data_IF_191351485603
#
_entry.id   IF_191351485603
#
_cell.length_a   1.000
_cell.length_b   1.000
_cell.length_c   1.000
_cell.angle_alpha   90.00
_cell.angle_beta   90.00
_cell.angle_gamma   90.00
#
_symmetry.space_group_name_H-M   'P 1'
#
loop_
_entity.id
_entity.type
_entity.pdbx_description
1 polymer ?
#
# COMPACT_ATOMS: atom_id res chain seq x y z
N UNK A 1 -12.18 9.25 27.04
CA UNK A 1 -11.40 8.55 25.73
C UNK A 1 -10.26 9.27 25.06
N UNK A 2 -8.91 9.44 25.42
CA UNK A 2 -7.76 9.33 25.13
C UNK A 2 -7.57 9.64 23.44
N UNK A 3 -6.80 10.21 23.18
CA UNK A 3 -6.61 10.80 22.06
C UNK A 3 -5.98 9.39 21.14
N UNK A 4 -5.74 8.18 21.21
CA UNK A 4 -5.79 7.25 21.08
C UNK A 4 -6.55 6.32 21.06
N UNK A 5 -7.23 6.26 22.11
CA UNK A 5 -8.72 5.61 22.08
C UNK A 5 -9.51 6.47 20.92
N UNK A 6 -9.44 7.39 20.63
CA UNK A 6 -10.51 7.85 19.55
C UNK A 6 -10.18 7.35 18.41
N UNK A 7 -8.73 7.71 17.85
CA UNK A 7 -8.23 6.93 16.50
C UNK A 7 -8.68 5.01 16.61
N UNK A 8 -8.54 4.81 17.25
CA UNK A 8 -9.08 3.31 17.34
C UNK A 8 -10.06 3.03 17.30
N UNK A 9 -10.85 3.57 18.27
CA UNK A 9 -12.40 3.77 17.97
C UNK A 9 -12.52 4.24 16.31
N UNK A 10 -12.17 5.24 16.25
CA UNK A 10 -12.71 5.33 14.40
C UNK A 10 -12.21 4.21 13.28
N UNK A 11 -11.10 4.22 13.50
CA UNK A 11 -10.84 2.69 13.14
C UNK A 11 -11.51 1.29 12.76
N UNK A 12 -11.45 1.23 14.00
CA UNK A 12 -12.77 0.07 14.41
C UNK A 12 -13.80 0.06 13.68
N UNK A 13 -14.68 1.54 13.73
CA UNK A 13 -15.84 1.55 13.48
C UNK A 13 -15.94 1.89 12.02
N UNK A 14 -14.86 2.40 10.96
CA UNK A 14 -15.41 2.85 9.82
C UNK A 14 -15.76 2.09 9.16
N UNK A 15 -16.47 2.11 8.20
CA UNK A 15 -16.82 0.83 6.62
C UNK A 15 -16.94 1.61 5.80
N UNK A 16 -16.52 0.95 4.12
CA UNK A 16 -16.60 1.42 3.20
C UNK A 16 -18.14 1.81 3.27
N UNK A 17 -19.57 1.73 3.54
CA UNK A 17 -20.49 2.27 3.64
C UNK A 17 -20.79 3.51 3.97
N UNK A 18 -19.81 4.05 5.30
CA UNK A 18 -19.61 5.47 5.36
C UNK A 18 -19.12 6.27 4.27
N UNK A 19 -18.69 5.85 2.97
CA UNK A 19 -18.21 6.92 2.34
C UNK A 19 -19.16 7.16 0.73
N UNK A 20 -19.23 8.30 0.36
CA UNK A 20 -19.54 9.01 -0.54
C UNK A 20 -19.37 8.30 -1.64
N UNK A 21 -20.19 8.29 -2.51
CA UNK A 21 -20.14 8.09 -4.04
C UNK A 21 -18.70 8.95 -4.65
N UNK A 22 -18.21 9.77 -4.21
CA UNK A 22 -17.32 11.08 -5.08
C UNK A 22 -16.23 10.47 -4.22
N UNK A 23 -16.38 10.37 -2.99
CA UNK A 23 -14.60 9.85 -1.86
C UNK A 23 -14.48 8.38 -2.46
N UNK A 24 -15.58 7.91 -3.01
CA UNK A 24 -15.57 5.98 -3.59
C UNK A 24 -14.54 6.28 -4.72
N UNK A 25 -15.01 7.17 -5.70
CA UNK A 25 -14.90 7.32 -7.06
C UNK A 25 -12.84 7.67 -6.84
N UNK A 26 -12.65 9.16 -5.84
CA UNK A 26 -11.48 9.66 -5.50
C UNK A 26 -10.07 8.45 -5.09
N UNK A 27 -10.97 7.44 -4.60
CA UNK A 27 -10.23 6.39 -3.79
C UNK A 27 -9.66 5.52 -4.97
N UNK A 28 -11.14 5.11 -5.72
CA UNK A 28 -10.19 3.96 -6.83
C UNK A 28 -9.38 5.03 -7.70
N UNK A 29 -9.15 6.23 -7.89
CA UNK A 29 -8.41 6.90 -8.75
C UNK A 29 -7.47 6.94 -8.23
N UNK A 30 -7.27 6.83 -7.20
CA UNK A 30 -5.92 7.19 -6.16
C UNK A 30 -5.42 5.59 -6.00
N UNK A 31 -6.27 4.62 -5.83
CA UNK A 31 -5.85 2.94 -6.35
C UNK A 31 -4.86 2.76 -7.80
N UNK A 32 -5.65 3.94 -8.57
CA UNK A 32 -4.88 2.94 -10.14
C UNK A 32 -3.77 3.96 -10.36
N UNK A 33 -3.77 5.65 -9.58
CA UNK A 33 -2.44 5.83 -9.65
C UNK A 33 -1.72 5.68 -8.88
N UNK A 34 -1.89 4.91 -7.62
CA UNK A 34 -0.95 4.21 -7.07
C UNK A 34 -0.29 2.65 -7.65
N UNK A 35 -1.08 2.27 -8.25
CA UNK A 35 -0.75 0.88 -9.22
C UNK A 35 0.18 0.78 -10.03
N UNK A 36 -0.34 2.74 -11.40
CA UNK A 36 0.34 2.55 -12.20
C UNK A 36 1.86 3.06 -11.92
N UNK A 37 2.35 3.87 -10.74
CA UNK A 37 3.57 4.00 -10.14
C UNK A 37 4.15 3.11 -9.94
N UNK A 38 3.55 1.80 -9.47
CA UNK A 38 4.57 0.69 -8.77
C UNK A 38 5.05 -0.03 -10.26
N UNK A 39 3.77 0.07 -10.89
CA UNK A 39 4.19 -0.47 -12.55
C UNK A 39 5.23 0.05 -13.17
N UNK A 40 5.10 1.40 -12.93
CA UNK A 40 6.58 2.38 -13.71
C UNK A 40 7.72 2.21 -12.69
N UNK A 41 7.92 1.80 -11.87
CA UNK A 41 9.32 1.24 -11.06
C UNK A 41 9.67 -0.38 -11.26
N UNK A 42 8.94 -0.84 -11.71
CA UNK A 42 9.34 -1.94 -11.73
C UNK A 42 11.04 -2.17 -12.67
N UNK A 43 11.46 -2.71 -12.22
CA UNK A 43 12.93 -3.01 -13.28
C UNK A 43 13.92 -2.40 -12.89
N UNK A 44 13.60 -0.62 -12.14
CA UNK A 44 14.41 0.11 -11.56
C UNK A 44 15.71 -0.34 -9.99
N UNK A 45 16.75 0.22 -10.85
CA UNK A 45 18.33 -0.44 -10.12
C UNK A 45 17.54 -0.96 -8.39
N UNK A 46 17.63 -0.04 -7.64
CA UNK A 46 16.81 -0.10 -5.89
C UNK A 46 15.88 -1.41 -5.95
N UNK A 47 14.81 -1.37 -6.78
CA UNK A 47 13.85 -2.12 -6.43
C UNK A 47 14.59 -3.78 -7.25
N UNK A 48 15.08 -3.81 -7.81
CA UNK A 48 15.56 -4.94 -8.45
C UNK A 48 16.65 -5.71 -6.77
N UNK A 49 17.20 -4.86 -6.46
CA UNK A 49 17.90 -5.26 -4.99
C UNK A 49 16.86 -5.74 -4.02
N UNK A 50 15.78 -5.09 -3.93
CA UNK A 50 14.35 -5.09 -2.93
C UNK A 50 13.84 -6.82 -3.68
N UNK A 51 14.22 -6.89 -4.98
CA UNK A 51 13.29 -8.21 -5.57
C UNK A 51 14.24 -9.68 -5.11
N UNK A 52 15.32 -9.27 -5.11
CA UNK A 52 16.65 -10.47 -5.13
C UNK A 52 16.43 -10.70 -3.27
N UNK A 53 16.59 -9.49 -2.56
CA UNK A 53 16.41 -9.60 -0.99
C UNK A 53 14.66 -10.36 -0.88
N UNK A 54 13.80 -10.24 -1.37
CA UNK A 54 12.43 -10.78 -1.42
C UNK A 54 12.67 -12.39 -1.59
N UNK A 55 13.35 -13.07 -3.05
CA UNK A 55 13.56 -13.89 -3.45
C UNK A 55 14.58 -14.89 -2.37
N UNK A 56 15.63 -14.05 -1.85
CA UNK A 56 16.47 -14.74 -0.38
C UNK A 56 15.71 -15.17 0.92
N UNK A 57 16.16 -14.18 0.80
CA UNK A 57 14.85 -13.69 2.40
C UNK A 57 13.86 -13.48 2.79
N UNK A 58 12.72 -14.21 1.74
CA UNK A 58 11.24 -14.47 1.76
C UNK A 58 10.69 -15.26 2.17
N UNK A 59 9.84 -15.19 3.40
CA UNK A 59 9.04 -16.49 3.89
C UNK A 59 8.14 -16.97 3.30
N UNK A 60 7.19 -17.80 3.80
CA UNK A 60 6.46 -18.41 3.00
C UNK A 60 5.41 -17.57 2.18
N UNK A 61 4.91 -17.77 0.70
CA UNK A 61 4.10 -17.66 -0.27
C UNK A 61 3.00 -16.89 -0.04
N UNK A 62 2.55 -16.20 0.85
CA UNK A 62 1.48 -15.74 1.09
C UNK A 62 0.95 -15.05 0.34
N UNK A 63 1.52 -13.65 0.10
CA UNK A 63 1.23 -12.31 -0.61
C UNK A 63 1.92 -12.41 -1.69
N UNK A 64 1.25 -11.19 -2.68
CA UNK A 64 1.79 -11.09 -4.03
C UNK A 64 2.31 -9.95 -4.33
N UNK A 65 3.48 -10.43 -5.02
CA UNK A 65 4.22 -9.28 -5.21
C UNK A 65 4.10 -8.41 -7.02
N UNK A 66 3.88 -6.80 -6.76
CA UNK A 66 3.71 -6.27 -7.80
C UNK A 66 4.84 -6.86 -9.02
N UNK A 67 4.11 -7.08 -9.93
CA UNK A 67 5.29 -7.72 -10.69
C UNK A 67 5.72 -9.03 -11.26
N UNK A 68 5.01 -10.05 -9.99
CA UNK A 68 4.91 -11.80 -10.03
C UNK A 68 5.21 -11.96 -9.05
N UNK A 69 5.09 -13.42 -8.39
CA UNK A 69 5.61 -13.97 -7.52
C UNK A 69 4.58 -14.03 -6.13
N UNK A 70 5.29 -14.29 -4.98
CA UNK A 70 4.79 -14.47 -3.75
C UNK A 70 6.07 -14.12 -3.01
N UNK A 71 6.04 -13.77 -1.38
CA UNK A 71 6.43 -14.04 -0.05
C UNK A 71 5.98 -13.56 1.13
N UNK A 72 6.30 -13.72 1.99
CA UNK A 72 5.86 -13.50 3.19
C UNK A 72 4.53 -12.31 3.42
N UNK A 73 3.97 -11.65 4.47
CA UNK A 73 3.18 -10.53 4.47
C UNK A 73 4.39 -9.41 4.37
N UNK A 74 5.14 -9.34 5.27
CA UNK A 74 5.49 -8.39 5.78
C UNK A 74 6.59 -8.14 4.17
N UNK A 75 7.46 -9.40 4.01
CA UNK A 75 8.55 -9.26 2.71
C UNK A 75 7.58 -8.28 1.57
N UNK A 76 6.24 -8.43 1.25
CA UNK A 76 5.62 -8.53 0.18
C UNK A 76 4.94 -6.71 0.69
N UNK A 77 4.79 -6.45 1.66
CA UNK A 77 4.37 -4.47 2.45
C UNK A 77 5.66 -4.25 1.74
N UNK A 78 6.47 -4.39 2.21
CA UNK A 78 7.90 -3.66 2.11
C UNK A 78 8.36 -3.19 0.34
N UNK A 79 8.29 -4.89 -0.23
CA UNK A 79 8.30 -4.43 -1.78
C UNK A 79 7.58 -3.74 -2.30
N UNK A 80 6.42 -3.87 -2.39
CA UNK A 80 5.00 -3.18 -3.13
C UNK A 80 5.29 -1.89 -2.53
N UNK A 81 5.42 -1.42 -1.41
CA UNK A 81 5.18 0.13 -1.16
C UNK A 81 6.79 0.63 -1.55
N UNK A 82 7.65 -0.01 -1.88
CA UNK A 82 8.98 0.26 -2.07
C UNK A 82 8.69 0.91 -4.04
N UNK A 83 8.18 0.07 -4.62
CA UNK A 83 7.95 -0.50 -5.76
C UNK A 83 6.85 1.48 -6.00
N UNK A 84 5.71 1.67 -5.17
CA UNK A 84 4.95 2.62 -5.42
C UNK A 84 5.97 3.73 -5.01
N UNK A 85 6.63 4.18 -4.07
CA UNK A 85 7.15 5.06 -4.14
C UNK A 85 8.47 5.66 -4.55
N UNK A 86 9.01 4.75 -5.56
CA UNK A 86 10.33 4.81 -5.94
C UNK A 86 10.34 5.82 -7.15
N UNK A 87 10.03 6.18 -7.97
CA UNK A 87 9.98 7.43 -8.49
C UNK A 87 9.42 8.62 -8.06
N UNK A 88 8.74 8.55 -7.13
CA UNK A 88 8.18 9.39 -6.68
C UNK A 88 6.95 10.69 -7.22
N UNK A 89 6.52 10.01 -7.98
CA UNK A 89 5.27 10.29 -8.63
C UNK A 89 4.16 9.88 -8.19
N UNK A 90 3.76 9.30 -7.23
CA UNK A 90 2.37 9.03 -5.89
C UNK A 90 1.81 10.28 -5.83
N UNK A 91 0.51 9.89 -4.85
CA UNK A 91 -0.26 11.29 -4.40
C UNK A 91 0.20 12.21 -3.45
N UNK A 92 0.18 13.57 -3.71
CA UNK A 92 0.31 14.09 -2.66
C UNK A 92 -0.45 14.75 -1.60
N UNK A 93 -0.20 14.54 -0.53
CA UNK A 93 -1.42 15.39 0.60
C UNK A 93 -0.74 16.81 1.52
N UNK A 94 -1.14 17.80 0.83
CA UNK A 94 -1.17 18.66 1.45
C UNK A 94 -1.59 19.57 2.76
N UNK A 95 -1.13 18.70 4.18
CA UNK A 95 -1.28 18.86 5.09
C UNK A 95 -1.01 20.33 5.72
N UNK A 96 -1.94 20.89 6.83
CA UNK A 96 -1.55 21.65 8.02
C UNK A 96 0.35 21.58 8.33
N UNK A 97 0.89 20.70 8.52
CA UNK A 97 2.00 20.77 9.14
C UNK A 97 2.77 19.95 8.11
N UNK A 98 2.29 19.19 7.33
CA UNK A 98 2.98 18.78 6.52
C UNK A 98 2.48 17.91 5.16
N UNK A 99 3.58 18.03 4.48
CA UNK A 99 3.15 17.56 2.74
C UNK A 99 3.90 15.55 3.29
N UNK A 100 2.90 14.61 2.82
CA UNK A 100 2.94 13.64 2.58
C UNK A 100 2.04 12.86 1.52
N UNK A 101 2.95 11.51 1.39
CA UNK A 101 2.18 10.54 0.51
C UNK A 101 1.25 9.23 0.71
N UNK A 102 -0.28 9.44 1.32
CA UNK A 102 -1.03 8.65 1.34
C UNK A 102 -0.71 7.53 1.16
N UNK A 103 -0.77 7.21 -0.24
CA UNK A 103 -0.06 6.00 -0.98
C UNK A 103 0.99 4.94 -0.81
N UNK A 104 1.42 5.25 0.05
CA UNK A 104 2.83 4.71 0.60
C UNK A 104 2.54 3.72 1.48
N UNK A 105 1.75 3.80 2.47
CA UNK A 105 0.93 3.05 3.12
C UNK A 105 0.07 1.44 1.91
N UNK A 106 -0.49 2.05 0.99
CA UNK A 106 -1.26 1.08 0.25
C UNK A 106 -0.37 -0.04 0.00
N UNK A 107 1.32 -0.49 -0.44
CA UNK A 107 1.61 -1.75 -0.49
C UNK A 107 1.23 -2.74 0.93
N UNK A 108 1.58 -2.09 2.15
CA UNK A 108 1.15 -2.49 3.30
C UNK A 108 -0.53 -3.19 3.44
N UNK A 109 -1.29 -2.37 2.88
CA UNK A 109 -2.98 -2.98 3.37
C UNK A 109 -2.84 -3.71 2.07
N UNK A 110 -2.67 -3.61 1.06
CA UNK A 110 -2.72 -4.69 -0.72
C UNK A 110 -1.79 -5.87 0.48
N UNK A 111 -1.10 -6.19 1.02
CA UNK A 111 -0.30 -7.55 1.70
C UNK A 111 -1.57 -8.12 2.60
N UNK A 112 -1.89 -7.09 4.16
CA UNK A 112 -2.63 -7.83 4.87
C UNK A 112 -4.04 -7.65 4.28
N UNK A 113 -4.57 -7.57 3.22
CA UNK A 113 -5.49 -7.57 2.77
C UNK A 113 -5.95 -9.01 1.95
N UNK A 114 -4.90 -9.13 1.20
CA UNK A 114 -4.89 -10.57 0.46
C UNK A 114 -3.86 -11.59 1.70
N UNK A 115 -3.54 -11.41 2.47
CA UNK A 115 -3.40 -12.46 3.88
C UNK A 115 -4.41 -12.71 4.71
N UNK A 116 -5.45 -11.54 4.43
CA UNK A 116 -6.62 -12.14 5.41
C UNK A 116 -7.82 -12.58 4.44
N UNK A 117 -7.42 -12.68 3.24
CA UNK A 117 -8.52 -12.57 2.33
C UNK A 117 -9.63 -11.71 2.25
N UNK A 118 -9.56 -10.96 2.20
CA UNK A 118 -10.07 -9.68 2.59
C UNK A 118 -11.00 -9.36 0.74
N UNK A 119 -12.26 -8.65 1.01
CA UNK A 119 -12.70 -7.81 -0.10
C UNK A 119 -11.92 -6.69 -0.41
N UNK A 120 -11.85 -6.16 -1.64
CA UNK A 120 -11.92 -4.69 -2.08
C UNK A 120 -13.33 -3.96 -2.30
#
# INVERSE_FOLDING_TARGET
>A
MTIVEQIAAFAANSSFDDLSDEIRTQMKTLMVDTIGCAIGSLGEGPVRYLREQADDFGGAAHCTLIGGGKSAPDAAAFYNTSLIRYLDFNDGFMGKLATSHPSDNTGAVMAAAEYADASG
#
